data_IF_122051221412
#
_entry.id   IF_122051221412
#
_cell.length_a   1.000
_cell.length_b   1.000
_cell.length_c   1.000
_cell.angle_alpha   90.00
_cell.angle_beta   90.00
_cell.angle_gamma   90.00
#
_symmetry.space_group_name_H-M   'P 1'
#
loop_
_entity.id
_entity.type
_entity.pdbx_description
1 polymer ?
#
# COMPACT_ATOMS: atom_id res chain seq x y z
N UNK A 1 35.72 29.46 -1.59
CA UNK A 1 34.51 30.30 -1.23
C UNK A 1 33.77 30.25 -0.09
N UNK A 2 34.09 31.24 0.90
CA UNK A 2 33.46 31.44 2.14
C UNK A 2 31.73 31.67 1.82
N UNK A 3 31.17 30.40 2.74
CA UNK A 3 29.71 30.80 2.15
C UNK A 3 29.26 31.61 3.39
N UNK A 4 28.28 32.78 2.47
CA UNK A 4 27.56 33.98 3.59
C UNK A 4 26.35 33.27 3.92
N UNK A 5 26.38 33.11 5.52
CA UNK A 5 25.08 32.37 5.89
C UNK A 5 24.54 34.19 6.72
N UNK A 6 24.81 35.05 6.64
CA UNK A 6 24.07 35.99 6.52
C UNK A 6 22.80 36.59 5.80
N UNK A 7 22.69 35.99 4.47
CA UNK A 7 22.00 36.05 3.43
C UNK A 7 21.01 34.65 3.23
N UNK A 8 19.96 34.86 3.33
CA UNK A 8 19.58 33.64 2.58
C UNK A 8 19.41 33.76 1.22
N UNK A 9 19.81 32.08 0.61
CA UNK A 9 20.14 32.23 -1.28
C UNK A 9 18.65 32.57 -1.66
N UNK A 10 19.16 32.84 -2.56
CA UNK A 10 18.19 33.76 -3.66
C UNK A 10 18.43 32.83 -4.35
N UNK A 11 17.08 31.90 -4.48
CA UNK A 11 16.52 31.07 -5.82
C UNK A 11 16.05 31.90 -6.38
N UNK A 12 16.68 31.86 -8.06
CA UNK A 12 15.91 33.24 -9.13
C UNK A 12 14.64 32.64 -9.69
N UNK A 13 15.16 31.11 -9.52
CA UNK A 13 14.56 30.29 -10.64
C UNK A 13 12.93 29.77 -9.79
N UNK A 14 11.91 29.65 -10.37
CA UNK A 14 10.64 29.42 -9.93
C UNK A 14 10.86 27.92 -10.44
N UNK A 15 10.09 27.12 -9.10
CA UNK A 15 10.58 25.39 -9.05
C UNK A 15 8.39 25.42 -10.19
N UNK A 16 8.97 25.21 -11.21
CA UNK A 16 7.94 24.51 -12.16
C UNK A 16 7.78 22.97 -11.51
N UNK A 17 6.46 23.00 -10.88
CA UNK A 17 5.95 21.76 -10.76
C UNK A 17 4.78 20.86 -11.64
N UNK A 18 5.14 20.19 -12.39
CA UNK A 18 4.20 19.77 -13.24
C UNK A 18 3.41 18.08 -12.51
N UNK A 19 2.35 18.07 -12.16
CA UNK A 19 1.57 17.07 -11.48
C UNK A 19 2.06 15.75 -12.82
N UNK A 20 2.06 14.79 -12.49
CA UNK A 20 1.98 13.65 -13.48
C UNK A 20 0.31 13.41 -14.11
N UNK A 21 -0.30 12.81 -15.49
CA UNK A 21 -1.27 12.89 -15.79
C UNK A 21 -1.62 11.30 -14.97
N UNK A 22 -3.14 11.51 -14.47
CA UNK A 22 -3.73 10.63 -13.88
C UNK A 22 -4.81 9.49 -14.78
N UNK A 23 -4.81 9.12 -15.07
CA UNK A 23 -5.68 7.95 -16.22
C UNK A 23 -6.52 6.90 -14.81
N UNK A 24 -7.79 7.02 -14.63
CA UNK A 24 -9.12 6.38 -14.46
C UNK A 24 -9.52 5.50 -15.08
N UNK A 25 -9.60 4.10 -14.40
CA UNK A 25 -10.12 3.20 -14.74
C UNK A 25 -11.22 2.87 -14.14
N UNK A 26 -12.32 1.98 -14.62
CA UNK A 26 -13.17 1.36 -13.89
C UNK A 26 -13.20 -0.54 -14.53
N UNK A 27 -13.20 -1.54 -13.43
CA UNK A 27 -13.23 -2.70 -13.51
C UNK A 27 -14.74 -3.19 -13.94
N UNK A 28 -15.25 -4.16 -14.40
CA UNK A 28 -16.73 -4.78 -14.32
C UNK A 28 -17.22 -4.92 -12.94
N UNK A 29 -16.24 -5.33 -11.96
CA UNK A 29 -16.58 -5.29 -10.51
C UNK A 29 -16.94 -4.18 -9.86
N UNK A 30 -17.08 -2.91 -10.74
CA UNK A 30 -16.74 -1.59 -9.97
C UNK A 30 -16.24 -1.25 -9.27
N UNK A 31 -14.90 -1.79 -9.18
CA UNK A 31 -13.53 -1.50 -8.60
C UNK A 31 -12.64 -0.31 -9.60
N UNK A 32 -12.51 1.34 -8.60
CA UNK A 32 -11.92 1.93 -9.45
C UNK A 32 -10.30 1.71 -8.76
N UNK A 33 -9.75 2.00 -10.48
CA UNK A 33 -7.97 2.45 -10.76
C UNK A 33 -7.55 3.91 -10.70
N UNK A 34 -6.73 3.92 -10.51
CA UNK A 34 -6.16 5.71 -10.62
C UNK A 34 -4.80 5.26 -11.00
N UNK A 35 -4.53 5.13 -12.04
CA UNK A 35 -2.72 5.08 -12.53
C UNK A 35 -2.03 6.13 -13.27
N UNK A 36 -0.68 6.16 -12.38
CA UNK A 36 0.00 6.87 -12.63
C UNK A 36 1.34 6.43 -13.62
N UNK A 37 1.38 6.70 -14.75
CA UNK A 37 2.84 6.33 -15.20
C UNK A 37 4.63 6.96 -14.93
N UNK A 38 5.11 6.33 -14.39
CA UNK A 38 6.37 7.32 -14.19
C UNK A 38 7.59 6.34 -14.47
N UNK A 39 8.06 6.25 -15.46
CA UNK A 39 9.52 4.97 -15.90
C UNK A 39 10.61 5.55 -15.80
N UNK A 40 10.93 6.31 -14.55
CA UNK A 40 12.35 6.47 -14.21
C UNK A 40 12.94 5.52 -13.27
N UNK A 41 12.27 4.45 -12.96
CA UNK A 41 12.78 3.32 -12.03
C UNK A 41 11.85 2.01 -12.12
N UNK A 42 12.35 0.61 -12.26
CA UNK A 42 11.59 -0.55 -12.85
C UNK A 42 10.54 -1.07 -11.50
N UNK A 43 10.20 -0.18 -10.94
CA UNK A 43 9.42 -0.73 -9.88
C UNK A 43 7.87 -0.27 -9.77
N UNK A 44 7.10 -0.59 -9.31
CA UNK A 44 5.68 -0.64 -9.07
C UNK A 44 4.71 -0.38 -7.86
N UNK A 45 4.07 0.58 -7.50
CA UNK A 45 3.56 0.68 -5.90
C UNK A 45 2.10 0.58 -6.57
N UNK A 46 1.68 -0.29 -5.78
CA UNK A 46 -0.19 -0.66 -5.95
C UNK A 46 -0.42 -0.36 -4.33
N UNK A 47 -1.78 0.41 -4.25
CA UNK A 47 -2.06 0.56 -3.19
C UNK A 47 -3.59 0.59 -3.44
N UNK A 48 -4.29 -1.11 -2.48
CA UNK A 48 -5.31 -0.97 -2.26
C UNK A 48 -6.13 -0.48 -1.04
N UNK A 49 -7.61 0.61 -1.16
CA UNK A 49 -8.08 1.78 -0.64
C UNK A 49 -8.99 1.39 -0.31
N UNK A 50 -9.58 0.98 1.27
CA UNK A 50 -10.97 0.03 1.43
C UNK A 50 -11.77 0.99 2.55
N UNK A 51 -12.98 1.35 2.11
CA UNK A 51 -13.23 2.15 3.11
C UNK A 51 -13.94 1.18 4.36
N UNK A 52 -12.82 1.30 5.46
CA UNK A 52 -13.06 -0.07 6.68
C UNK A 52 -11.77 1.05 7.80
N UNK A 53 -11.74 2.03 8.02
CA UNK A 53 -11.52 2.53 9.02
C UNK A 53 -11.99 2.44 10.44
N UNK A 54 -11.81 2.96 11.51
CA UNK A 54 -11.74 3.06 12.86
C UNK A 54 -13.32 3.92 12.84
N UNK A 55 -13.74 4.42 12.49
CA UNK A 55 -15.21 4.99 12.50
C UNK A 55 -16.30 4.42 11.87
N UNK A 56 -15.80 3.11 11.39
CA UNK A 56 -16.76 1.50 10.98
C UNK A 56 -16.63 0.48 12.15
N UNK A 57 -15.85 1.14 13.29
CA UNK A 57 -15.82 -0.28 14.66
C UNK A 57 -17.66 -0.15 14.87
N UNK A 58 -17.83 -1.18 15.04
CA UNK A 58 -18.65 -1.26 16.36
C UNK A 58 -18.56 -0.60 17.56
N UNK A 59 -19.53 0.13 18.05
CA UNK A 59 -19.76 0.94 19.27
C UNK A 59 -18.85 0.42 20.28
N UNK A 60 -19.08 -1.31 20.52
CA UNK A 60 -18.72 -2.10 21.42
C UNK A 60 -17.67 -3.12 21.42
N UNK A 61 -17.01 -2.69 20.12
CA UNK A 61 -15.70 -2.98 19.80
C UNK A 61 -14.59 -2.02 18.95
N UNK A 62 -14.54 -0.71 19.93
CA UNK A 62 -13.58 0.32 19.46
C UNK A 62 -11.94 -0.20 19.15
N UNK A 63 -11.17 -0.10 17.99
CA UNK A 63 -10.17 -0.95 17.60
C UNK A 63 -10.11 -2.11 16.86
N UNK A 64 -11.38 -2.65 16.29
CA UNK A 64 -11.33 -3.79 15.14
C UNK A 64 -10.40 -3.40 14.16
N UNK A 65 -10.98 -1.96 12.78
CA UNK A 65 -10.31 -1.96 11.84
C UNK A 65 -8.72 -2.00 12.19
N UNK A 66 -7.96 -1.07 13.45
CA UNK A 66 -6.85 -0.94 13.60
C UNK A 66 -6.39 -2.65 14.02
N UNK A 67 -7.08 -3.42 14.82
CA UNK A 67 -6.47 -4.87 15.18
C UNK A 67 -6.57 -6.03 14.00
N UNK A 68 -7.78 -5.75 12.89
CA UNK A 68 -7.68 -6.75 11.41
C UNK A 68 -6.49 -5.89 10.54
N UNK A 69 -5.96 -4.40 10.43
CA UNK A 69 -4.96 -4.15 10.08
C UNK A 69 -3.45 -4.39 10.14
N UNK A 70 -3.38 -5.25 11.58
CA UNK A 70 -2.44 -5.85 11.89
C UNK A 70 -2.18 -7.41 11.86
N UNK A 71 -3.26 -7.76 11.70
CA UNK A 71 -3.61 -9.39 11.74
C UNK A 71 -3.61 -9.75 10.24
N UNK A 72 -3.83 -8.81 9.35
CA UNK A 72 -4.41 -9.29 7.73
C UNK A 72 -3.55 -10.07 6.93
N UNK A 73 -1.66 -9.85 7.04
CA UNK A 73 -1.22 -10.51 6.16
C UNK A 73 -0.10 -11.57 7.65
N UNK A 74 -0.98 -11.95 8.49
CA UNK A 74 -0.50 -13.25 9.87
C UNK A 74 -0.79 -14.40 8.80
N UNK A 75 -1.27 -14.45 7.90
CA UNK A 75 -1.38 -15.92 6.48
C UNK A 75 -2.83 -15.32 5.73
N UNK A 76 -2.72 -15.68 4.59
CA UNK A 76 -3.68 -15.84 3.48
C UNK A 76 -3.64 -16.62 2.79
N UNK A 77 -4.53 -17.34 2.13
CA UNK A 77 -5.07 -18.17 0.76
C UNK A 77 -4.01 -19.60 0.87
N UNK A 78 -4.00 -19.94 2.28
CA UNK A 78 -3.55 -21.43 2.37
C UNK A 78 -1.76 -21.30 3.05
N UNK A 79 -1.26 -19.91 2.86
CA UNK A 79 0.09 -19.26 3.42
C UNK A 79 -0.32 -19.58 4.52
N UNK A 80 0.85 -19.90 5.78
CA UNK A 80 0.90 -19.22 7.09
C UNK A 80 1.60 -17.67 6.79
N UNK A 81 1.73 -17.22 8.23
CA UNK A 81 2.52 -15.89 8.27
C UNK A 81 3.98 -15.88 7.33
N UNK A 82 4.85 -16.98 8.16
CA UNK A 82 6.25 -17.26 7.35
C UNK A 82 6.85 -17.39 5.62
N UNK A 83 5.29 -18.19 5.19
CA UNK A 83 5.13 -18.49 3.97
C UNK A 83 5.05 -17.44 3.37
N UNK A 84 4.07 -16.42 4.01
CA UNK A 84 3.64 -15.43 2.89
C UNK A 84 4.48 -14.40 3.04
N UNK A 85 5.12 -14.11 3.92
CA UNK A 85 6.43 -13.07 3.90
C UNK A 85 7.70 -13.90 2.76
N UNK A 86 7.85 -14.86 3.06
CA UNK A 86 8.66 -15.49 1.86
C UNK A 86 8.48 -15.44 0.95
N UNK A 87 7.35 -15.52 0.71
CA UNK A 87 6.86 -15.45 -1.36
C UNK A 87 6.81 -14.15 -1.25
N UNK A 88 6.62 -12.85 -0.63
CA UNK A 88 6.68 -11.88 -1.03
C UNK A 88 8.15 -11.38 -0.89
N UNK A 89 8.57 -11.18 -0.02
CA UNK A 89 10.53 -11.63 -0.03
C UNK A 89 11.12 -11.89 -1.29
N UNK A 90 10.54 -13.23 -1.88
CA UNK A 90 11.46 -13.94 -2.83
C UNK A 90 11.59 -12.95 -3.96
N UNK A 91 10.01 -12.10 -4.31
CA UNK A 91 9.97 -11.20 -5.70
C UNK A 91 10.47 -9.95 -4.77
N UNK A 92 11.39 -9.70 -4.23
CA UNK A 92 11.93 -8.16 -4.25
C UNK A 92 11.01 -7.27 -3.91
N UNK A 93 9.89 -7.70 -3.49
CA UNK A 93 8.47 -7.25 -2.89
C UNK A 93 8.32 -6.49 -1.31
N UNK A 94 8.00 -5.34 -1.26
CA UNK A 94 7.50 -5.13 0.06
C UNK A 94 6.10 -4.54 0.12
N UNK A 95 5.78 -5.38 1.30
CA UNK A 95 4.38 -5.53 1.92
C UNK A 95 3.59 -4.71 2.85
N UNK A 96 2.64 -3.62 3.35
CA UNK A 96 2.43 -3.01 4.74
C UNK A 96 1.21 -2.75 4.72
N UNK A 97 0.86 -2.49 5.82
CA UNK A 97 -1.01 -2.31 5.99
C UNK A 97 -0.71 -0.96 6.88
N UNK A 98 -1.00 -0.56 6.78
CA UNK A 98 -2.10 1.10 7.97
C UNK A 98 -3.34 1.36 7.74
N UNK A 99 -3.29 2.27 8.80
CA UNK A 99 -5.16 2.44 8.96
C UNK A 99 -5.41 3.09 9.58
N UNK A 100 -6.78 3.96 9.27
CA UNK A 100 -6.86 5.62 9.96
C UNK A 100 -8.03 5.68 10.51
N UNK A 101 -8.56 6.80 10.58
CA UNK A 101 -10.58 6.93 10.81
C UNK A 101 -11.45 6.21 9.81
N UNK A 102 -11.06 6.57 8.37
CA UNK A 102 -12.10 6.43 7.02
C UNK A 102 -11.43 5.09 6.69
N UNK A 103 -10.24 4.65 6.38
CA UNK A 103 -9.58 4.47 5.35
C UNK A 103 -8.49 2.95 5.80
N UNK A 104 -8.88 1.57 5.58
CA UNK A 104 -7.48 0.87 5.47
C UNK A 104 -6.65 0.57 3.85
N UNK A 105 -5.69 1.34 3.86
CA UNK A 105 -4.57 0.98 3.43
C UNK A 105 -3.44 -0.24 2.96
N UNK A 106 -3.43 -1.41 2.11
CA UNK A 106 -2.86 -2.23 1.49
C UNK A 106 -1.75 -2.05 0.26
N UNK A 107 -0.65 -1.79 1.03
CA UNK A 107 0.37 -1.08 0.12
C UNK A 107 1.37 -2.47 0.13
N UNK A 108 1.92 -2.48 -1.59
CA UNK A 108 2.77 -3.52 -2.33
C UNK A 108 3.61 -2.34 -3.25
N UNK A 109 4.72 -2.48 -2.78
CA UNK A 109 6.13 -2.54 -3.88
C UNK A 109 6.37 -3.14 -4.62
N UNK A 110 6.48 -3.38 -5.51
CA UNK A 110 7.26 -4.38 -6.67
C UNK A 110 7.69 -3.89 -7.54
N UNK A 111 8.94 -4.89 -7.81
CA UNK A 111 10.28 -4.32 -9.19
C UNK A 111 8.81 -4.91 -10.31
N UNK A 112 9.05 -4.03 -11.60
CA UNK A 112 8.11 -4.08 -12.75
C UNK A 112 8.10 -5.91 -13.31
N UNK A 113 9.36 -6.60 -13.26
CA UNK A 113 9.16 -7.70 -13.80
C UNK A 113 8.59 -9.46 -12.84
N UNK A 114 8.16 -8.35 -11.76
CA UNK A 114 7.48 -9.15 -10.33
C UNK A 114 5.96 -8.83 -10.25
N UNK A 115 5.79 -7.96 -10.87
CA UNK A 115 4.43 -7.26 -10.93
C UNK A 115 2.91 -7.64 -10.76
N UNK A 116 2.81 -9.15 -11.65
CA UNK A 116 1.51 -10.10 -11.35
C UNK A 116 1.60 -10.62 -10.36
N UNK A 117 2.43 -11.33 -9.92
CA UNK A 117 2.41 -12.28 -9.08
C UNK A 117 2.96 -11.84 -7.74
N UNK A 118 3.01 -10.11 -7.45
CA UNK A 118 3.18 -9.23 -6.31
C UNK A 118 1.42 -8.98 -6.50
N UNK A 119 0.95 -8.87 -7.34
CA UNK A 119 -0.44 -8.25 -7.47
C UNK A 119 -1.59 -9.64 -6.95
N UNK A 120 -1.38 -10.99 -7.12
CA UNK A 120 -1.82 -12.08 -6.87
C UNK A 120 -1.80 -12.01 -5.44
N UNK A 121 -0.56 -11.57 -4.87
CA UNK A 121 -0.31 -12.02 -3.33
C UNK A 121 -1.15 -10.93 -2.42
N UNK A 122 -1.09 -9.64 -3.25
CA UNK A 122 -2.06 -8.46 -2.52
C UNK A 122 -3.76 -8.54 -2.79
N UNK A 123 -3.84 -9.41 -4.01
CA UNK A 123 -5.17 -9.85 -3.88
C UNK A 123 -6.00 -10.87 -3.12
N UNK A 124 -4.92 -12.07 -2.97
CA UNK A 124 -4.68 -12.99 -1.41
C UNK A 124 -4.84 -12.47 -0.10
N UNK A 125 -3.82 -11.63 0.14
CA UNK A 125 -4.00 -10.68 1.53
C UNK A 125 -5.26 -10.51 1.57
N UNK A 126 -6.09 -9.68 1.14
CA UNK A 126 -7.28 -8.87 0.74
C UNK A 126 -8.44 -9.75 0.99
N UNK A 127 -8.37 -10.49 0.02
CA UNK A 127 -9.84 -11.25 -0.50
C UNK A 127 -10.21 -12.74 0.93
N UNK A 128 -8.43 -13.22 1.27
CA UNK A 128 -8.84 -14.57 2.21
C UNK A 128 -7.61 -14.29 3.09
N UNK A 129 -7.65 -13.78 3.86
CA UNK A 129 -7.01 -13.94 5.67
C UNK A 129 -7.01 -14.84 5.81
N UNK A 130 -6.47 -15.42 6.96
CA UNK A 130 -6.71 -16.58 7.50
C UNK A 130 -7.32 -16.33 9.18
N UNK A 131 -6.74 -15.04 10.07
CA UNK A 131 -7.31 -14.95 11.15
C UNK A 131 -7.58 -16.24 12.22
N UNK A 132 -6.25 -16.33 12.33
CA UNK A 132 -6.15 -17.97 13.21
C UNK A 132 -6.51 -17.69 15.12
N UNK A 133 -6.80 -18.24 15.92
CA UNK A 133 -6.85 -17.87 16.98
C UNK A 133 -5.17 -18.18 17.69
N UNK A 134 -4.39 -18.15 16.95
CA UNK A 134 -3.07 -18.35 17.53
C UNK A 134 -2.34 -16.63 17.00
N UNK A 135 -3.11 -16.13 15.84
CA UNK A 135 -2.63 -14.62 15.80
C UNK A 135 -3.24 -13.71 17.06
N UNK A 136 -4.24 -14.15 17.78
CA UNK A 136 -4.84 -12.97 18.54
C UNK A 136 -3.71 -13.47 20.08
#
# INVERSE_FOLDING_TARGET
>A
MKLNRSAAPNSKDKLKFQLPEIEEFRLSNGLKILFVEKNNLPIVKMSLIVSAGSRFDPVNKSGLAYLTSMLVDEGAGGFSALELDNEIESLGSIFGVSTDSDLIYLNMLSISDKFERSLELLATIYASPLFTNDDF
#
